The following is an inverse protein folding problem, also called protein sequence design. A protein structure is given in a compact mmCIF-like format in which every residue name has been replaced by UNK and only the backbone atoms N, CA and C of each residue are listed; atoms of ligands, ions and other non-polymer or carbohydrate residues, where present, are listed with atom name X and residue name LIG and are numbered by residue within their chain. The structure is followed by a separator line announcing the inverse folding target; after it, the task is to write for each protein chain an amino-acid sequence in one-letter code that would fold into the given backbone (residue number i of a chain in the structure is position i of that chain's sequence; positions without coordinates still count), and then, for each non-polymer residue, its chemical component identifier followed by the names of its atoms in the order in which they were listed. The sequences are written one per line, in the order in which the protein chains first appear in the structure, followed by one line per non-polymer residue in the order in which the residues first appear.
data_IF_746411755078
#
_entry.id   IF_746411755078
#
_cell.length_a   1.000
_cell.length_b   1.000
_cell.length_c   1.000
_cell.angle_alpha   90.00
_cell.angle_beta   90.00
_cell.angle_gamma   90.00
#
_symmetry.space_group_name_H-M   'P 1'
#
loop_
_entity.id
_entity.type
_entity.pdbx_description
1 polymer ?
#
# COMPACT_ATOMS: atom_id res chain seq x y z
N UNK A 1 12.46 -21.07 -13.79
CA UNK A 1 11.26 -20.35 -13.98
C UNK A 1 9.87 -20.33 -12.55
N UNK A 2 9.96 -18.90 -12.65
CA UNK A 2 8.53 -18.83 -12.13
C UNK A 2 8.39 -17.32 -12.13
N UNK A 3 7.47 -17.00 -13.30
CA UNK A 3 7.31 -15.17 -13.73
C UNK A 3 6.11 -15.30 -12.89
N UNK A 4 6.32 -14.25 -11.62
CA UNK A 4 4.89 -13.69 -10.90
C UNK A 4 4.77 -12.42 -11.14
N UNK A 5 4.26 -12.48 -12.26
CA UNK A 5 2.98 -11.05 -12.46
C UNK A 5 3.77 -9.66 -12.28
N UNK A 6 3.32 -9.13 -13.76
CA UNK A 6 3.90 -8.03 -14.37
C UNK A 6 3.02 -6.92 -13.56
N UNK A 7 3.59 -5.99 -13.02
CA UNK A 7 3.57 -4.31 -12.67
C UNK A 7 4.29 -3.41 -13.14
N UNK A 8 4.34 -3.67 -14.71
CA UNK A 8 5.19 -2.78 -15.61
C UNK A 8 4.56 -1.43 -15.87
N UNK A 9 3.98 -0.78 -14.88
CA UNK A 9 4.08 0.82 -15.25
C UNK A 9 5.68 1.09 -15.80
N UNK A 10 4.79 1.77 -16.87
CA UNK A 10 5.68 2.26 -17.98
C UNK A 10 6.94 3.07 -17.26
N UNK A 11 8.62 2.43 -16.89
CA UNK A 11 9.20 3.29 -16.35
C UNK A 11 10.05 3.74 -17.38
N UNK A 12 9.80 5.47 -17.45
CA UNK A 12 10.82 5.85 -18.47
C UNK A 12 12.05 6.37 -17.98
N UNK A 13 13.38 5.76 -18.48
CA UNK A 13 14.74 5.56 -18.05
C UNK A 13 15.13 7.15 -18.39
N UNK A 14 15.96 7.98 -17.67
CA UNK A 14 16.90 9.09 -18.20
C UNK A 14 18.08 9.40 -17.60
N UNK A 15 19.12 10.21 -18.14
CA UNK A 15 20.34 10.31 -17.64
C UNK A 15 19.95 11.66 -16.46
N UNK A 16 21.33 12.09 -15.69
CA UNK A 16 21.27 12.75 -15.25
C UNK A 16 21.11 13.99 -15.73
N UNK A 17 22.35 14.36 -16.36
CA UNK A 17 22.02 15.41 -17.39
C UNK A 17 21.05 15.76 -17.86
N UNK A 18 19.92 15.10 -18.43
CA UNK A 18 18.99 15.38 -19.21
C UNK A 18 17.65 15.89 -17.91
N UNK A 19 18.13 15.25 -16.48
CA UNK A 19 17.24 15.57 -15.27
C UNK A 19 17.54 16.49 -15.37
N UNK A 20 19.48 17.29 -15.14
CA UNK A 20 19.15 18.72 -14.60
C UNK A 20 18.66 19.61 -15.92
N UNK A 21 18.76 19.41 -16.85
CA UNK A 21 18.54 20.29 -18.17
C UNK A 21 16.91 20.39 -18.02
N UNK A 22 16.04 19.67 -17.75
CA UNK A 22 14.40 19.28 -17.98
C UNK A 22 13.99 19.11 -16.58
N UNK A 23 14.81 19.31 -15.13
CA UNK A 23 14.07 19.35 -14.08
C UNK A 23 13.02 19.62 -13.79
N UNK A 24 12.38 20.57 -13.79
CA UNK A 24 10.74 20.81 -13.85
C UNK A 24 9.61 20.75 -14.53
N UNK A 25 10.60 20.48 -15.81
CA UNK A 25 9.10 19.94 -16.71
C UNK A 25 8.78 18.69 -16.71
N UNK A 26 10.25 17.98 -16.13
CA UNK A 26 9.72 16.64 -15.81
C UNK A 26 9.39 16.52 -14.37
N UNK A 27 9.50 16.98 -13.49
CA UNK A 27 8.39 17.14 -12.10
C UNK A 27 6.83 17.53 -12.67
N UNK A 28 6.20 18.32 -13.73
CA UNK A 28 5.11 18.70 -13.90
C UNK A 28 4.96 17.39 -14.51
N UNK A 29 5.10 16.76 -15.93
CA UNK A 29 4.95 15.60 -16.61
C UNK A 29 4.67 14.18 -15.66
N UNK A 30 5.19 14.18 -14.50
CA UNK A 30 5.24 13.32 -13.48
C UNK A 30 3.65 13.23 -12.75
N UNK A 31 3.69 14.61 -12.38
CA UNK A 31 2.43 14.91 -11.34
C UNK A 31 1.21 15.21 -12.51
N UNK A 32 1.60 14.87 -14.09
CA UNK A 32 0.40 15.21 -14.62
C UNK A 32 0.03 14.15 -15.18
N UNK A 33 1.17 13.19 -16.00
CA UNK A 33 0.90 11.66 -16.43
C UNK A 33 0.72 10.70 -15.22
N UNK A 34 1.12 10.73 -14.28
CA UNK A 34 1.42 9.82 -13.13
C UNK A 34 2.23 8.79 -13.61
N UNK A 35 3.27 8.97 -14.70
CA UNK A 35 4.06 8.00 -14.89
C UNK A 35 5.25 8.23 -14.17
N UNK A 36 6.10 6.81 -14.02
CA UNK A 36 6.89 7.07 -12.80
C UNK A 36 8.37 7.41 -14.09
N UNK A 37 9.45 8.04 -13.44
CA UNK A 37 11.43 8.31 -14.03
C UNK A 37 12.08 7.52 -13.72
N UNK A 38 12.70 6.95 -13.92
CA UNK A 38 14.22 6.20 -13.19
C UNK A 38 15.52 7.47 -13.73
N UNK A 39 15.93 8.10 -13.03
CA UNK A 39 17.27 8.93 -13.20
C UNK A 39 18.46 7.96 -13.00
N UNK A 40 19.15 8.00 -14.22
CA UNK A 40 20.50 7.42 -13.94
C UNK A 40 21.53 7.96 -14.47
N UNK A 41 22.98 7.38 -13.50
CA UNK A 41 24.29 8.30 -13.20
C UNK A 41 24.88 7.15 -13.56
N UNK A 42 26.13 7.30 -15.21
CA UNK A 42 26.83 6.50 -15.88
C UNK A 42 26.04 5.19 -15.72
N UNK A 43 25.19 4.85 -16.49
CA UNK A 43 24.03 3.96 -16.98
C UNK A 43 24.00 2.95 -15.16
N UNK A 44 23.81 3.64 -14.26
CA UNK A 44 23.74 3.05 -13.08
C UNK A 44 22.11 4.10 -12.77
N UNK A 45 20.79 3.19 -12.23
CA UNK A 45 19.78 4.08 -11.47
C UNK A 45 20.37 4.49 -10.14
N UNK A 46 20.08 5.79 -10.10
CA UNK A 46 20.21 6.70 -8.90
C UNK A 46 18.98 7.01 -8.20
N UNK A 47 18.14 7.72 -8.39
CA UNK A 47 16.96 8.20 -8.17
C UNK A 47 15.57 7.86 -9.04
N UNK A 48 14.59 7.99 -8.61
CA UNK A 48 12.67 8.19 -9.26
C UNK A 48 12.52 8.96 -8.94
N UNK A 49 11.51 9.62 -10.01
CA UNK A 49 10.96 10.77 -10.09
C UNK A 49 9.20 10.17 -9.89
N UNK A 50 8.61 10.67 -9.07
CA UNK A 50 7.05 9.47 -8.79
C UNK A 50 6.03 10.55 -8.41
N UNK A 51 4.99 10.61 -9.16
CA UNK A 51 3.62 11.37 -8.62
C UNK A 51 3.29 11.71 -7.45
N UNK A 52 3.78 12.97 -6.68
CA UNK A 52 2.67 12.98 -5.47
C UNK A 52 1.59 12.78 -5.31
N UNK A 53 1.47 11.54 -4.49
CA UNK A 53 0.18 11.32 -4.28
C UNK A 53 -0.37 11.69 -2.73
N UNK A 54 -0.93 12.65 -2.54
CA UNK A 54 -1.25 12.64 -0.72
C UNK A 54 -1.58 11.25 -0.29
N UNK A 55 -1.78 10.37 0.91
CA UNK A 55 -1.70 9.64 1.55
C UNK A 55 -3.15 9.64 1.64
N UNK A 56 -4.04 8.72 1.41
CA UNK A 56 -5.27 8.90 2.35
C UNK A 56 -4.76 8.55 3.91
N UNK A 57 -5.35 9.47 4.73
CA UNK A 57 -5.72 9.60 6.03
C UNK A 57 -5.65 8.06 7.19
N UNK A 58 -4.35 7.73 7.65
CA UNK A 58 -4.96 6.35 8.24
C UNK A 58 -5.83 6.05 8.71
N UNK A 59 -7.02 5.04 8.64
CA UNK A 59 -7.89 5.07 9.60
C UNK A 59 -7.32 4.36 10.36
N UNK A 60 -6.50 3.02 10.65
CA UNK A 60 -5.47 2.61 11.19
C UNK A 60 -5.10 3.71 12.69
N UNK A 61 -5.59 4.01 13.45
CA UNK A 61 -5.14 4.55 14.94
C UNK A 61 -5.84 6.39 14.82
N UNK A 62 -6.99 5.79 14.15
CA UNK A 62 -7.82 7.33 13.86
C UNK A 62 -8.44 7.97 15.36
N UNK A 63 -8.81 6.70 16.14
CA UNK A 63 -9.39 6.67 17.84
C UNK A 63 -8.61 6.08 18.39
N UNK A 64 -6.99 5.98 18.39
CA UNK A 64 -6.21 6.13 19.42
C UNK A 64 -6.34 7.06 20.44
N UNK A 65 -6.65 6.89 21.55
CA UNK A 65 -6.81 7.59 22.52
C UNK A 65 -7.98 7.88 22.88
N UNK A 66 -9.04 7.38 21.96
CA UNK A 66 -10.60 7.73 22.07
C UNK A 66 -11.24 6.39 22.42
N UNK A 67 -10.81 5.95 22.42
CA UNK A 67 -11.37 4.21 23.05
C UNK A 67 -11.09 4.26 24.33
N UNK A 68 -12.25 3.82 25.28
CA UNK A 68 -12.10 3.65 26.32
C UNK A 68 -12.91 2.59 26.75
N UNK A 69 -12.08 1.33 27.01
CA UNK A 69 -12.65 -0.05 28.18
C UNK A 69 -13.61 0.32 29.28
N UNK A 70 -14.65 0.33 29.18
CA UNK A 70 -15.79 0.59 30.35
C UNK A 70 -15.62 -0.95 31.08
N UNK A 71 -15.40 -1.46 30.62
CA UNK A 71 -15.43 -2.99 31.62
C UNK A 71 -14.03 -3.86 30.96
N UNK A 72 -14.45 -5.31 31.77
CA UNK A 72 -13.90 -6.38 31.44
C UNK A 72 -14.05 -7.05 30.35
N UNK A 73 -13.04 -7.14 29.41
CA UNK A 73 -13.33 -7.06 28.11
C UNK A 73 -12.45 -8.59 27.71
N UNK A 74 -11.57 -9.15 28.53
CA UNK A 74 -10.69 -10.55 28.29
C UNK A 74 -11.36 -11.96 29.33
N UNK A 75 -11.86 -11.26 30.39
CA UNK A 75 -12.57 -12.35 31.19
C UNK A 75 -13.83 -13.69 30.18
N UNK A 76 -13.26 -14.50 30.68
CA UNK A 76 -14.07 -15.58 29.66
C UNK A 76 -15.59 -14.75 29.82
N UNK A 77 -16.50 -15.29 28.59
CA UNK A 77 -17.62 -15.41 29.20
C UNK A 77 -18.66 -16.58 29.10
N UNK A 78 -19.31 -16.40 30.71
CA UNK A 78 -19.77 -17.38 31.33
C UNK A 78 -21.02 -17.67 30.16
N UNK A 79 -21.21 -17.89 28.58
CA UNK A 79 -21.72 -18.53 27.81
C UNK A 79 -21.33 -19.30 26.74
N UNK A 80 -22.53 -20.50 26.97
CA UNK A 80 -22.11 -21.85 25.74
C UNK A 80 -22.08 -21.78 24.19
N UNK A 81 -21.15 -21.55 23.91
CA UNK A 81 -21.01 -21.13 22.09
C UNK A 81 -21.99 -22.08 21.44
N UNK A 82 -22.62 -21.90 21.11
CA UNK A 82 -23.33 -23.48 20.50
C UNK A 82 -22.92 -23.01 19.05
N UNK A 83 -21.50 -23.81 18.83
CA UNK A 83 -21.36 -24.13 17.67
C UNK A 83 -22.16 -25.64 17.19
N UNK A 84 -22.79 -25.14 15.79
CA UNK A 84 -23.89 -26.10 15.32
C UNK A 84 -23.52 -27.40 15.45
N UNK A 85 -23.61 -27.85 15.91
CA UNK A 85 -23.70 -29.36 15.80
C UNK A 85 -25.14 -29.32 16.02
N UNK A 86 -25.68 -29.96 14.69
CA UNK A 86 -26.96 -29.97 14.95
C UNK A 86 -27.55 -31.76 15.68
N UNK A 87 -28.47 -31.90 16.26
CA UNK A 87 -28.69 -32.65 17.77
C UNK A 87 -28.39 -34.32 16.98
N UNK A 88 -28.55 -34.42 15.89
CA UNK A 88 -28.18 -35.45 14.67
C UNK A 88 -26.99 -35.96 14.55
N UNK A 89 -25.84 -34.91 14.53
CA UNK A 89 -24.76 -35.39 14.87
C UNK A 89 -23.91 -35.16 13.37
N UNK A 90 -24.78 -34.24 12.47
CA UNK A 90 -24.24 -33.84 10.43
C UNK A 90 -23.84 -32.50 11.17
N UNK A 91 -22.30 -32.29 10.50
CA UNK A 91 -21.27 -31.57 9.84
C UNK A 91 -22.14 -31.00 8.72
N UNK A 92 -21.73 -29.60 8.63
CA UNK A 92 -22.50 -28.83 7.29
C UNK A 92 -21.14 -28.75 6.85
N UNK A 93 -21.53 -29.15 5.30
CA UNK A 93 -19.95 -29.27 4.03
C UNK A 93 -20.37 -28.17 3.52
#
# INVERSE_FOLDING_TARGET
MNSDNANTGTSRTINASEFKAKCLKLMDEVAESGEEIIITKNGRPTARLVPYRAKPVKWFGADEGKIKILGDIISPLDVDWESGIDPDGTLFS
#
